data_IF_343912523722
#
_entry.id   IF_343912523722
#
_cell.length_a   1.000
_cell.length_b   1.000
_cell.length_c   1.000
_cell.angle_alpha   90.00
_cell.angle_beta   90.00
_cell.angle_gamma   90.00
#
_symmetry.space_group_name_H-M   'P 1'
#
loop_
_entity.id
_entity.type
_entity.pdbx_description
1 polymer ?
#
# COMPACT_ATOMS: atom_id res chain seq x y z
N UNK A 1 -21.38 -5.00 -0.55
CA UNK A 1 -20.85 -4.72 1.09
C UNK A 1 -21.01 -6.24 1.47
N UNK A 2 -21.56 -6.95 1.41
CA UNK A 2 -21.55 -8.14 1.96
C UNK A 2 -20.14 -9.07 1.68
N UNK A 3 -19.68 -9.46 0.05
CA UNK A 3 -18.98 -10.10 -0.35
C UNK A 3 -17.36 -9.31 0.14
N UNK A 4 -17.58 -8.02 0.51
CA UNK A 4 -16.13 -7.57 0.94
C UNK A 4 -15.93 -7.24 2.54
N UNK A 5 -16.71 -7.72 3.40
CA UNK A 5 -17.30 -8.17 4.59
C UNK A 5 -16.63 -9.39 4.48
N UNK A 6 -17.40 -10.46 3.85
CA UNK A 6 -16.84 -11.72 4.03
C UNK A 6 -15.27 -11.93 3.87
N UNK A 7 -14.95 -11.72 2.54
CA UNK A 7 -13.09 -11.34 2.60
C UNK A 7 -12.55 -10.52 3.81
N UNK A 8 -12.98 -9.62 4.78
CA UNK A 8 -12.37 -9.19 5.97
C UNK A 8 -12.10 -9.84 6.76
N UNK A 9 -13.28 -10.62 6.86
CA UNK A 9 -13.91 -11.46 8.22
C UNK A 9 -12.69 -12.84 7.50
N UNK A 10 -12.59 -13.12 6.26
CA UNK A 10 -11.41 -14.40 5.98
C UNK A 10 -10.52 -13.85 5.82
N UNK A 11 -10.01 -12.72 6.05
CA UNK A 11 -8.15 -12.45 6.15
C UNK A 11 -8.16 -12.36 7.71
N UNK A 12 -9.03 -12.26 8.45
CA UNK A 12 -8.72 -12.31 9.89
C UNK A 12 -8.62 -13.09 10.31
N UNK A 13 -9.68 -14.23 9.83
CA UNK A 13 -9.55 -15.41 10.18
C UNK A 13 -8.77 -15.99 9.62
N UNK A 14 -7.99 -15.74 8.53
CA UNK A 14 -6.72 -16.47 7.60
C UNK A 14 -5.42 -15.82 8.62
N UNK A 15 -5.12 -14.99 9.39
CA UNK A 15 -4.38 -14.12 10.15
C UNK A 15 -4.13 -14.74 11.26
N UNK A 16 -4.93 -14.65 11.82
CA UNK A 16 -5.57 -15.47 13.46
C UNK A 16 -5.33 -16.93 13.13
N UNK A 17 -5.23 -17.70 12.43
CA UNK A 17 -5.22 -18.65 11.79
C UNK A 17 -3.52 -19.04 11.56
N UNK A 18 -3.14 -18.25 11.24
CA UNK A 18 -1.76 -17.83 11.02
C UNK A 18 -1.20 -17.91 11.77
N UNK A 19 -1.73 -17.22 12.65
CA UNK A 19 -0.97 -16.96 14.68
C UNK A 19 -1.08 -18.12 15.28
N UNK A 20 -2.48 -18.78 15.40
CA UNK A 20 -3.16 -19.99 16.34
C UNK A 20 -2.52 -20.90 15.74
N UNK A 21 -2.52 -21.38 14.78
CA UNK A 21 -1.50 -22.71 14.13
C UNK A 21 0.23 -22.52 14.23
N UNK A 22 0.60 -21.23 14.85
CA UNK A 22 2.05 -21.27 14.98
C UNK A 22 2.73 -22.13 16.06
N UNK A 23 1.87 -22.64 16.95
CA UNK A 23 2.16 -23.20 18.43
C UNK A 23 2.60 -24.62 17.79
N UNK A 24 0.80 -25.25 17.23
CA UNK A 24 0.98 -26.79 16.95
C UNK A 24 2.25 -27.14 16.13
N UNK A 25 2.03 -27.09 14.99
CA UNK A 25 3.12 -26.85 14.19
C UNK A 25 4.74 -27.32 14.55
N UNK A 26 5.62 -26.47 15.92
CA UNK A 26 6.42 -26.59 16.20
C UNK A 26 6.57 -27.51 17.57
N UNK A 27 5.36 -28.52 18.18
CA UNK A 27 5.55 -29.70 18.49
C UNK A 27 5.86 -30.37 17.85
N UNK A 28 6.22 -30.52 16.31
CA UNK A 28 6.22 -32.08 15.91
C UNK A 28 7.82 -31.99 15.51
N UNK A 29 9.05 -31.27 16.37
CA UNK A 29 10.33 -31.27 15.68
C UNK A 29 10.87 -31.94 17.38
N UNK A 30 10.83 -33.15 17.34
CA UNK A 30 11.55 -33.70 19.03
C UNK A 30 12.07 -34.65 17.80
N UNK A 31 13.23 -34.25 18.13
CA UNK A 31 14.41 -35.10 18.45
C UNK A 31 14.85 -36.39 17.99
N UNK A 32 15.73 -36.42 16.89
CA UNK A 32 16.19 -37.61 16.40
C UNK A 32 17.77 -37.56 16.89
N UNK A 33 18.75 -38.37 17.85
CA UNK A 33 19.76 -38.63 18.06
C UNK A 33 20.00 -39.44 17.49
N UNK A 34 21.18 -38.93 15.99
CA UNK A 34 21.39 -39.97 15.30
C UNK A 34 23.45 -39.22 14.89
N UNK A 35 23.98 -39.90 15.57
CA UNK A 35 25.15 -40.34 15.57
C UNK A 35 25.75 -40.04 14.23
N UNK A 36 26.14 -38.79 13.28
CA UNK A 36 27.13 -38.37 12.14
C UNK A 36 26.66 -36.92 11.54
N UNK A 37 27.95 -36.15 11.66
CA UNK A 37 28.10 -35.26 10.65
C UNK A 37 27.73 -33.97 11.52
N UNK A 38 28.28 -33.32 12.42
CA UNK A 38 27.85 -32.14 13.08
C UNK A 38 28.15 -30.71 11.99
N UNK A 39 29.35 -30.80 11.02
CA UNK A 39 29.63 -30.42 9.77
C UNK A 39 28.31 -29.71 9.20
N UNK A 40 27.51 -30.85 8.43
CA UNK A 40 26.56 -31.34 7.58
C UNK A 40 25.43 -30.44 7.91
N UNK A 41 25.05 -30.79 9.28
CA UNK A 41 23.90 -30.36 9.79
C UNK A 41 23.69 -28.37 10.22
N UNK A 42 25.16 -27.90 10.75
CA UNK A 42 25.15 -26.44 10.82
C UNK A 42 25.25 -26.01 9.43
N UNK A 43 26.30 -26.58 8.38
CA UNK A 43 26.13 -26.11 7.18
C UNK A 43 24.70 -25.73 6.64
N UNK A 44 23.77 -27.05 7.17
CA UNK A 44 22.98 -26.84 6.58
C UNK A 44 21.57 -25.88 7.35
N UNK A 45 21.43 -26.13 8.28
CA UNK A 45 21.34 -25.38 9.23
C UNK A 45 21.40 -23.91 8.82
N UNK A 46 22.45 -23.35 8.81
CA UNK A 46 22.89 -21.71 8.12
C UNK A 46 22.47 -21.48 7.18
N UNK A 47 22.02 -22.17 5.64
CA UNK A 47 21.92 -22.21 4.69
C UNK A 47 20.21 -22.03 4.59
N UNK A 48 19.16 -22.84 5.55
CA UNK A 48 18.24 -22.53 5.80
C UNK A 48 17.81 -21.23 6.77
N UNK A 49 18.78 -20.80 7.44
CA UNK A 49 18.50 -19.95 8.44
C UNK A 49 18.45 -18.32 7.13
N UNK A 50 20.01 -18.61 6.15
CA UNK A 50 19.87 -17.21 5.37
C UNK A 50 18.92 -17.60 4.18
N UNK A 51 18.13 -18.39 3.65
CA UNK A 51 16.63 -18.17 3.19
C UNK A 51 15.55 -17.69 3.29
N UNK A 52 15.61 -17.80 4.44
CA UNK A 52 14.42 -17.23 5.26
C UNK A 52 14.23 -16.43 5.85
N UNK A 53 15.72 -15.23 5.67
CA UNK A 53 15.85 -13.86 6.61
C UNK A 53 15.75 -13.38 5.31
N UNK A 54 15.93 -14.12 3.57
CA UNK A 54 15.72 -13.69 2.53
C UNK A 54 14.37 -13.24 2.41
N UNK A 55 14.02 -14.62 2.60
CA UNK A 55 12.09 -14.88 2.29
C UNK A 55 11.51 -13.68 2.98
N UNK A 56 11.97 -13.51 3.92
CA UNK A 56 10.99 -12.46 5.06
C UNK A 56 11.19 -11.02 4.76
N UNK A 57 12.54 -10.76 4.37
CA UNK A 57 12.76 -9.36 3.45
C UNK A 57 11.94 -9.13 2.09
N UNK A 58 12.15 -9.68 1.89
CA UNK A 58 11.22 -10.32 0.23
C UNK A 58 9.87 -9.74 0.32
N UNK A 59 9.31 -10.70 1.40
CA UNK A 59 7.86 -10.59 1.85
C UNK A 59 7.38 -9.21 2.67
N UNK A 60 8.10 -8.79 3.46
CA UNK A 60 8.11 -7.38 3.59
C UNK A 60 7.91 -6.38 2.30
N UNK A 61 8.92 -6.88 1.83
CA UNK A 61 9.33 -5.52 0.69
C UNK A 61 8.05 -5.39 -0.19
N UNK A 62 7.68 -6.52 -0.61
CA UNK A 62 6.73 -7.13 -1.89
C UNK A 62 5.17 -6.31 -0.38
N UNK A 63 4.98 -6.69 0.42
CA UNK A 63 3.65 -6.47 1.51
C UNK A 63 4.16 -4.52 1.59
N UNK A 64 4.70 -3.89 2.06
CA UNK A 64 5.16 -2.42 2.71
C UNK A 64 5.91 -2.02 1.97
N UNK A 65 6.99 -2.63 0.84
CA UNK A 65 7.48 -1.26 0.03
C UNK A 65 6.72 -1.10 -1.70
N UNK A 66 5.89 -2.00 -2.25
CA UNK A 66 5.49 -2.35 -3.38
C UNK A 66 3.78 -2.22 -3.13
N UNK A 67 2.87 -3.30 -2.38
CA UNK A 67 1.62 -3.72 -2.66
C UNK A 67 1.03 -2.27 -1.75
N UNK A 68 1.40 -2.05 -0.83
CA UNK A 68 0.66 -0.90 -0.31
C UNK A 68 0.72 0.45 -0.89
N UNK A 69 1.85 1.10 -0.95
CA UNK A 69 2.11 2.07 -1.75
C UNK A 69 0.91 2.08 -3.38
N UNK A 70 1.50 1.43 -4.03
CA UNK A 70 0.38 0.99 -5.38
C UNK A 70 -0.78 0.98 -4.93
N UNK A 71 -1.35 0.09 -4.14
CA UNK A 71 -2.48 0.16 -3.30
C UNK A 71 -3.02 2.43 -3.33
N UNK A 72 -2.50 2.73 -2.42
CA UNK A 72 -2.39 3.82 -2.05
C UNK A 72 -2.41 4.79 -3.66
N UNK A 73 -1.60 4.95 -4.43
CA UNK A 73 -1.38 5.14 -5.88
C UNK A 73 -2.78 4.59 -6.59
N UNK A 74 -3.92 3.48 -6.39
CA UNK A 74 -4.75 3.29 -7.66
C UNK A 74 -5.66 3.51 -6.98
N UNK A 75 -6.02 3.57 -5.66
CA UNK A 75 -6.84 4.70 -4.91
C UNK A 75 -7.33 5.99 -5.24
N UNK A 76 -6.21 6.83 -5.46
CA UNK A 76 -6.67 8.07 -5.88
C UNK A 76 -6.48 7.98 -7.49
N UNK A 77 -5.81 7.23 -8.40
CA UNK A 77 -6.36 7.28 -9.60
C UNK A 77 -7.73 6.90 -10.09
N UNK A 78 -8.12 5.92 -9.16
CA UNK A 78 -9.78 5.25 -9.72
C UNK A 78 -10.69 6.20 -9.24
N UNK A 79 -11.04 7.11 -10.20
CA UNK A 79 -12.28 7.95 -10.37
C UNK A 79 -13.42 6.91 -10.32
N UNK A 80 -14.58 6.79 -9.56
CA UNK A 80 -15.90 6.18 -9.62
C UNK A 80 -15.87 4.99 -10.12
N UNK A 81 -15.23 4.04 -10.65
CA UNK A 81 -15.51 2.51 -10.83
C UNK A 81 -15.61 1.72 -9.49
N UNK A 82 -16.26 0.78 -9.72
CA UNK A 82 -17.14 -0.26 -8.94
C UNK A 82 -15.60 -1.54 -9.13
N UNK A 83 -15.13 -1.80 -9.95
CA UNK A 83 -14.06 -2.57 -10.03
C UNK A 83 -12.63 -1.68 -9.75
N UNK A 84 -12.17 -0.68 -9.85
CA UNK A 84 -11.47 -0.22 -9.22
C UNK A 84 -11.29 -0.49 -7.28
N UNK A 85 -13.06 -0.33 -6.45
CA UNK A 85 -13.21 -0.56 -5.28
C UNK A 85 -12.84 -1.95 -5.03
N UNK A 86 -12.82 -2.98 -6.15
CA UNK A 86 -12.67 -4.05 -5.48
C UNK A 86 -10.90 -4.76 -5.89
N UNK A 87 -10.64 -4.18 -6.68
CA UNK A 87 -8.69 -4.63 -6.87
C UNK A 87 -8.11 -3.52 -5.43
N UNK A 88 -8.46 -2.64 -5.42
CA UNK A 88 -7.82 -1.30 -4.13
C UNK A 88 -8.04 -2.14 -2.83
N UNK A 89 -9.07 -2.99 -2.53
CA UNK A 89 -9.45 -3.87 -1.10
C UNK A 89 -8.15 -5.09 -1.35
N UNK A 90 -8.33 -5.50 -2.47
CA UNK A 90 -7.37 -6.70 -2.64
C UNK A 90 -5.76 -6.69 -2.92
N UNK A 91 -5.22 -5.81 -2.55
CA UNK A 91 -3.91 -5.20 -2.83
C UNK A 91 -3.96 -4.85 -1.48
N UNK A 92 -4.59 -4.15 -0.61
CA UNK A 92 -4.27 -3.92 0.94
C UNK A 92 -4.64 -5.16 1.68
N UNK A 93 -5.26 -6.29 1.43
CA UNK A 93 -5.36 -7.80 2.21
C UNK A 93 -4.41 -8.33 1.70
N UNK A 94 -3.99 -8.45 0.38
CA UNK A 94 -2.65 -8.54 0.16
C UNK A 94 -1.25 -8.77 0.73
N UNK A 95 -1.40 -7.60 0.61
CA UNK A 95 -0.21 -6.54 1.39
C UNK A 95 -0.31 -7.46 3.42
N UNK A 96 -1.44 -7.08 3.74
CA UNK A 96 -1.40 -7.54 5.87
C UNK A 96 -1.51 -8.77 5.43
N UNK A 97 -1.46 -9.69 4.71
CA UNK A 97 -1.43 -11.29 4.77
C UNK A 97 0.10 -11.66 4.53
N UNK A 98 0.81 -11.10 3.47
CA UNK A 98 2.71 -10.89 3.35
C UNK A 98 3.02 -10.62 4.72
N UNK A 99 2.80 -9.26 4.73
CA UNK A 99 3.31 -8.53 6.78
C UNK A 99 3.21 -9.65 7.70
N UNK A 100 1.81 -10.24 7.86
CA UNK A 100 1.35 -11.47 8.86
C UNK A 100 2.31 -12.44 8.35
N UNK A 101 2.50 -13.13 7.52
CA UNK A 101 2.85 -14.24 6.77
C UNK A 101 4.77 -14.00 7.34
N UNK A 102 5.44 -13.05 6.73
CA UNK A 102 6.88 -12.15 7.30
C UNK A 102 6.95 -12.09 8.66
N UNK A 103 5.72 -11.74 9.35
CA UNK A 103 6.27 -11.26 11.12
C UNK A 103 6.25 -12.79 11.49
N UNK A 104 5.31 -13.85 11.35
CA UNK A 104 4.77 -14.94 11.75
C UNK A 104 6.28 -16.16 11.87
N UNK A 105 6.48 -15.93 10.50
CA UNK A 105 8.26 -16.32 10.17
C UNK A 105 9.29 -15.79 10.72
N UNK A 106 9.02 -14.24 10.80
CA UNK A 106 9.95 -13.88 11.80
C UNK A 106 10.42 -14.46 13.45
N UNK A 107 8.68 -14.42 14.10
CA UNK A 107 9.10 -15.32 15.40
C UNK A 107 8.93 -16.51 15.58
N UNK A 108 8.87 -17.32 14.35
CA UNK A 108 9.43 -18.80 14.27
C UNK A 108 10.69 -19.30 14.19
N UNK A 109 11.17 -18.81 13.26
CA UNK A 109 12.30 -19.21 12.69
C UNK A 109 14.07 -17.88 13.08
N UNK A 110 13.73 -16.83 13.68
CA UNK A 110 14.78 -15.82 14.21
C UNK A 110 14.15 -15.73 15.53
N UNK A 111 16.21 -15.60 16.07
CA UNK A 111 16.42 -15.24 17.88
C UNK A 111 15.53 -13.91 17.69
N UNK A 112 14.88 -13.59 18.31
CA UNK A 112 13.71 -12.12 18.73
C UNK A 112 14.53 -12.03 19.91
N UNK A 113 15.51 -11.64 20.27
CA UNK A 113 15.86 -10.82 21.53
C UNK A 113 15.48 -9.56 21.39
N UNK A 114 15.15 -9.16 20.61
CA UNK A 114 14.73 -7.14 20.15
C UNK A 114 15.75 -6.37 21.14
N UNK A 115 17.41 -6.43 20.83
CA UNK A 115 18.30 -5.75 21.08
C UNK A 115 18.35 -4.62 19.56
N UNK A 116 18.27 -5.07 18.32
CA UNK A 116 18.26 -4.54 16.69
C UNK A 116 17.36 -3.45 16.75
N UNK A 117 17.16 -2.25 16.40
CA UNK A 117 16.05 -1.14 16.44
C UNK A 117 14.92 -1.98 15.28
N UNK A 118 15.66 -2.74 14.33
CA UNK A 118 14.88 -3.36 13.05
C UNK A 118 13.88 -4.21 13.75
N UNK A 119 14.12 -5.30 15.14
CA UNK A 119 13.41 -5.88 15.34
C UNK A 119 12.37 -5.04 16.61
N UNK A 120 12.85 -4.13 16.69
CA UNK A 120 11.33 -3.05 17.81
C UNK A 120 10.69 -2.48 16.73
N UNK A 121 11.49 -1.76 15.44
CA UNK A 121 10.59 -1.13 14.78
C UNK A 121 9.36 -1.78 14.14
N UNK A 122 10.28 -2.95 13.36
CA UNK A 122 9.26 -4.24 12.72
C UNK A 122 8.35 -4.37 13.75
N UNK A 123 8.37 -4.67 15.11
CA UNK A 123 7.30 -5.07 16.14
C UNK A 123 6.01 -4.31 15.97
N UNK A 124 6.45 -2.54 16.84
CA UNK A 124 5.99 -1.94 16.44
C UNK A 124 5.07 -1.79 15.11
N UNK A 125 5.26 -1.59 14.07
CA UNK A 125 5.11 -0.99 12.55
C UNK A 125 4.13 -2.39 11.80
N UNK A 126 4.66 -3.53 13.00
CA UNK A 126 3.15 -4.63 12.39
C UNK A 126 2.09 -4.52 13.25
N UNK A 127 2.37 -3.71 14.43
CA UNK A 127 0.97 -3.51 15.22
C UNK A 127 -0.12 -2.45 14.88
N UNK A 128 0.99 -1.50 14.48
CA UNK A 128 0.52 -0.17 13.46
C UNK A 128 -0.53 -0.69 12.16
N UNK A 129 0.21 -1.70 11.64
CA UNK A 129 -0.19 -2.21 10.84
C UNK A 129 -1.37 -2.42 10.77
N UNK A 130 -2.32 -3.74 11.87
CA UNK A 130 -3.11 -4.40 11.96
C UNK A 130 -4.36 -2.81 12.97
N UNK A 131 -3.78 -1.97 14.22
CA UNK A 131 -4.53 -1.02 14.37
C UNK A 131 -5.11 -0.09 12.77
N UNK A 132 -4.41 0.10 11.98
CA UNK A 132 -4.75 0.58 10.16
C UNK A 132 -5.96 0.16 9.73
N UNK A 133 -5.49 -1.15 9.92
CA UNK A 133 -6.55 -2.04 8.54
C UNK A 133 -7.91 -2.06 10.06
N UNK A 134 -8.01 -2.45 10.91
CA UNK A 134 -8.79 -2.15 12.17
C UNK A 134 -9.87 -0.79 12.45
N UNK A 135 -9.08 0.23 12.09
CA UNK A 135 -9.67 1.69 12.34
C UNK A 135 -10.53 2.22 10.73
N UNK A 136 -9.44 0.76 9.89
CA UNK A 136 -9.91 1.28 8.40
C UNK A 136 -11.59 0.61 8.30
N UNK A 137 -12.03 -0.76 9.11
CA UNK A 137 -13.31 -1.65 8.88
C UNK A 137 -14.06 -0.85 9.75
N UNK A 138 -13.92 0.04 11.17
CA UNK A 138 -15.01 0.67 11.64
C UNK A 138 -15.20 1.76 11.13
N UNK A 139 -15.29 2.25 9.86
CA UNK A 139 -15.40 3.56 8.90
C UNK A 139 -16.73 3.87 9.66
N UNK A 140 -17.07 5.15 9.59
CA UNK A 140 -18.33 5.83 10.01
C UNK A 140 -18.70 5.78 8.61
N UNK A 141 -20.27 6.16 8.89
CA UNK A 141 -21.15 6.23 7.81
C UNK A 141 -21.09 7.88 7.22
N UNK A 142 -21.72 7.98 5.93
CA UNK A 142 -21.47 9.28 5.33
C UNK A 142 -22.54 10.57 5.75
N UNK A 143 -21.87 11.60 6.36
CA UNK A 143 -22.52 12.80 6.93
C UNK A 143 -22.59 12.60 8.41
N UNK A 144 -21.77 11.35 9.36
CA UNK A 144 -21.66 11.44 10.18
C UNK A 144 -20.39 12.73 11.35
N UNK A 145 -21.10 13.13 12.48
CA UNK A 145 -20.26 13.95 13.13
C UNK A 145 -18.41 13.58 13.11
N UNK A 146 -18.73 12.00 13.77
CA UNK A 146 -17.18 10.96 13.68
C UNK A 146 -16.50 10.97 12.57
N UNK A 147 -16.96 11.46 11.33
CA UNK A 147 -16.65 10.91 9.81
C UNK A 147 -15.13 11.84 10.06
N UNK A 148 -14.74 12.83 9.95
CA UNK A 148 -14.08 14.11 9.70
C UNK A 148 -12.99 13.70 10.51
N UNK A 149 -13.18 13.44 12.10
CA UNK A 149 -12.19 12.72 12.92
C UNK A 149 -11.44 11.54 12.87
N UNK A 150 -12.24 10.25 12.28
CA UNK A 150 -11.90 9.48 11.40
C UNK A 150 -10.96 9.44 10.45
N UNK A 151 -11.47 10.04 9.65
CA UNK A 151 -10.67 10.30 8.39
C UNK A 151 -9.04 10.80 8.87
N UNK A 152 -9.14 12.03 9.35
CA UNK A 152 -7.84 12.55 10.35
C UNK A 152 -7.11 11.55 10.98
N UNK A 153 -7.27 10.57 11.95
CA UNK A 153 -6.83 9.94 12.28
C UNK A 153 -6.12 8.81 11.47
N UNK A 154 -7.00 8.50 10.64
CA UNK A 154 -6.89 7.12 9.58
C UNK A 154 -5.83 7.77 8.23
N UNK A 155 -5.88 9.14 8.19
CA UNK A 155 -5.22 9.56 6.83
C UNK A 155 -3.55 9.32 7.92
N UNK A 156 -3.22 10.13 8.98
CA UNK A 156 -2.26 10.34 9.81
C UNK A 156 -1.64 9.41 10.35
N UNK A 157 -2.18 8.22 10.81
CA UNK A 157 -1.79 7.04 10.97
C UNK A 157 -1.63 6.24 9.96
N UNK A 158 -2.01 6.23 8.86
CA UNK A 158 -1.51 5.24 7.17
C UNK A 158 -0.41 5.87 6.61
N UNK A 159 -0.35 7.38 6.74
CA UNK A 159 0.88 7.98 6.50
C UNK A 159 2.26 7.48 7.65
N UNK A 160 1.87 7.72 8.48
CA UNK A 160 2.47 6.80 9.51
C UNK A 160 3.44 5.31 9.69
N UNK A 161 2.39 4.65 9.25
CA UNK A 161 2.49 3.07 8.46
C UNK A 161 3.45 3.12 7.33
N UNK A 162 3.22 4.06 6.81
CA UNK A 162 3.89 4.06 5.44
C UNK A 162 5.20 4.39 5.05
N UNK A 163 5.65 5.56 6.34
CA UNK A 163 7.07 5.97 6.30
C UNK A 163 7.36 4.63 7.07
N UNK A 164 6.91 4.39 8.24
CA UNK A 164 7.68 3.01 9.19
C UNK A 164 7.95 2.29 7.92
N UNK A 165 7.01 1.57 7.34
CA UNK A 165 7.07 0.23 6.58
C UNK A 165 8.60 0.92 5.58
N UNK A 166 8.99 1.91 4.92
CA UNK A 166 9.83 2.23 3.98
C UNK A 166 11.11 2.29 5.45
N UNK A 167 11.31 3.19 6.06
CA UNK A 167 12.37 3.05 7.08
C UNK A 167 12.69 1.67 7.86
N UNK A 168 11.74 0.68 7.97
CA UNK A 168 12.11 -0.73 8.78
C UNK A 168 12.86 -1.39 7.36
N UNK A 169 12.16 -1.05 5.59
CA UNK A 169 13.36 -1.96 4.81
C UNK A 169 14.61 -1.50 5.27
N UNK A 170 14.96 -0.29 4.79
CA UNK A 170 16.22 0.19 5.13
C UNK A 170 17.22 -0.68 6.39
N UNK A 171 16.28 0.06 7.58
CA UNK A 171 16.65 -0.96 8.45
C UNK A 171 16.91 -2.40 8.41
N UNK A 172 15.98 -2.93 8.01
CA UNK A 172 16.54 -4.38 7.75
C UNK A 172 17.39 -4.91 6.37
N UNK A 173 17.01 -3.88 5.49
CA UNK A 173 18.75 -4.49 4.10
C UNK A 173 20.27 -3.78 5.13
N UNK A 174 20.39 -3.12 6.40
CA UNK A 174 21.18 -2.98 7.12
C UNK A 174 21.74 -4.05 7.79
N UNK A 175 20.66 -4.41 8.76
CA UNK A 175 20.49 -5.71 9.36
C UNK A 175 20.63 -7.08 8.82
N UNK A 176 20.30 -7.22 7.41
CA UNK A 176 20.42 -8.29 6.63
C UNK A 176 22.24 -8.26 6.35
N UNK A 177 22.91 -6.86 6.26
CA UNK A 177 24.26 -6.82 5.69
C UNK A 177 24.94 -7.13 7.06
N UNK A 178 24.75 -6.72 8.07
CA UNK A 178 25.69 -7.09 9.03
C UNK A 178 25.29 -8.58 9.69
N UNK A 179 23.92 -9.15 9.37
CA UNK A 179 23.89 -10.78 9.67
C UNK A 179 24.92 -11.90 8.51
N UNK A 180 24.91 -11.33 7.37
CA UNK A 180 25.05 -12.38 6.07
C UNK A 180 26.61 -11.41 6.03
N UNK A 181 26.89 -10.31 5.50
CA UNK A 181 27.98 -9.51 5.05
C UNK A 181 27.77 -9.54 3.86
N UNK A 182 27.04 -9.67 3.24
CA UNK A 182 26.68 -9.82 1.77
C UNK A 182 26.34 -8.33 1.55
N UNK A 183 26.95 -7.84 0.33
CA UNK A 183 26.25 -5.95 -0.23
C UNK A 183 24.91 -5.89 -0.60
N UNK A 184 24.62 -5.05 0.12
CA UNK A 184 23.00 -4.29 -0.39
C UNK A 184 23.00 -3.33 -1.12
N UNK A 185 24.18 -2.39 -1.78
CA UNK A 185 24.11 -1.40 -2.12
C UNK A 185 23.24 -1.67 -3.37
N UNK A 186 23.21 -2.79 -4.28
CA UNK A 186 22.13 -3.00 -5.32
C UNK A 186 20.62 -2.93 -5.05
N UNK A 187 20.52 -3.50 -4.20
CA UNK A 187 18.73 -3.34 -3.64
C UNK A 187 18.39 -2.19 -3.16
N UNK A 188 19.71 -1.93 -2.20
CA UNK A 188 19.44 -0.16 -1.44
C UNK A 188 19.14 0.77 -3.00
N UNK A 189 19.87 0.68 -3.87
CA UNK A 189 19.67 1.94 -5.53
C UNK A 189 17.69 1.38 -5.28
N UNK A 190 17.90 -0.19 -6.14
CA UNK A 190 16.65 -0.22 -6.38
C UNK A 190 14.99 0.07 -5.89
N UNK A 191 15.28 0.05 -4.24
CA UNK A 191 14.41 0.24 -3.65
C UNK A 191 13.93 2.05 -3.37
N UNK A 192 15.25 2.57 -3.44
CA UNK A 192 15.35 3.85 -3.51
C UNK A 192 14.96 4.11 -4.65
N UNK A 193 15.33 3.66 -5.71
CA UNK A 193 15.07 4.62 -7.43
C UNK A 193 13.15 4.39 -6.95
N UNK A 194 12.83 2.73 -6.88
CA UNK A 194 11.13 2.81 -6.62
C UNK A 194 10.51 3.62 -5.66
N UNK A 195 11.30 4.33 -4.43
CA UNK A 195 10.47 4.98 -4.04
C UNK A 195 10.17 5.89 -4.47
N UNK A 196 11.22 7.14 -5.11
CA UNK A 196 11.15 8.12 -5.39
C UNK A 196 10.30 8.20 -6.63
N UNK A 197 9.60 7.05 -7.41
CA UNK A 197 9.30 6.68 -8.48
C UNK A 197 7.95 6.69 -8.26
N UNK A 198 7.46 5.97 -6.94
CA UNK A 198 6.37 6.23 -6.42
C UNK A 198 5.65 7.55 -6.19
N UNK A 199 6.74 8.26 -5.30
CA UNK A 199 6.57 9.68 -4.60
C UNK A 199 6.37 10.36 -5.80
N UNK A 200 6.92 10.36 -7.12
CA UNK A 200 6.87 11.12 -8.25
C UNK A 200 5.17 11.17 -8.57
N UNK A 201 4.79 9.85 -8.86
CA UNK A 201 3.70 9.58 -9.46
C UNK A 201 2.27 9.74 -8.21
N UNK A 202 2.75 9.86 -6.81
CA UNK A 202 1.66 10.51 -5.94
C UNK A 202 1.65 11.90 -6.06
N UNK A 203 2.97 12.76 -6.08
CA UNK A 203 2.22 13.95 -6.46
C UNK A 203 1.79 14.59 -8.09
N UNK A 204 2.52 13.92 -8.85
CA UNK A 204 1.96 13.85 -9.99
C UNK A 204 0.73 14.35 -10.69
N UNK A 205 -0.08 13.25 -9.09
CA UNK A 205 -1.37 12.60 -9.57
C UNK A 205 -2.31 14.17 -9.28
N UNK A 206 -1.93 14.83 -8.09
CA UNK A 206 -2.74 15.70 -7.90
C UNK A 206 -2.95 16.70 -9.21
N UNK A 207 -1.70 16.83 -9.99
CA UNK A 207 -1.39 17.78 -11.69
C UNK A 207 -1.92 17.38 -12.28
N UNK A 208 -2.27 16.53 -12.51
CA UNK A 208 -2.59 15.54 -13.65
C UNK A 208 -4.07 16.34 -14.22
N UNK A 209 -4.84 16.77 -13.15
CA UNK A 209 -6.38 16.79 -13.21
C UNK A 209 -5.86 18.67 -14.17
N UNK A 210 -5.31 19.36 -13.47
CA UNK A 210 -4.89 20.73 -14.37
C UNK A 210 -4.09 20.78 -15.56
N UNK A 211 -3.36 19.87 -15.95
CA UNK A 211 -2.70 19.30 -17.04
C UNK A 211 -3.32 19.25 -18.18
N UNK A 212 -4.56 18.03 -17.75
CA UNK A 212 -5.98 17.57 -18.76
C UNK A 212 -6.83 19.13 -19.46
N UNK A 213 -6.86 19.78 -17.94
CA UNK A 213 -7.66 20.81 -18.71
C UNK A 213 -6.84 22.10 -19.53
N UNK A 214 -5.73 22.05 -18.95
CA UNK A 214 -5.35 23.23 -19.51
C UNK A 214 -4.41 22.40 -20.98
N UNK A 215 -3.91 21.47 -21.73
CA UNK A 215 -4.69 20.37 -22.72
C UNK A 215 -5.97 20.67 -23.43
N UNK A 216 -6.93 21.04 -23.17
CA UNK A 216 -8.16 20.79 -23.33
C UNK A 216 -8.28 22.62 -24.14
N UNK A 217 -8.17 23.22 -23.18
CA UNK A 217 -7.88 24.51 -23.60
C UNK A 217 -7.29 25.14 -24.82
N UNK A 218 -6.22 24.59 -25.00
CA UNK A 218 -5.46 25.14 -26.57
C UNK A 218 -5.90 24.13 -27.81
N UNK A 219 -6.61 23.36 -27.18
CA UNK A 219 -6.94 22.29 -28.79
C UNK A 219 -8.34 23.17 -29.25
N UNK A 220 -9.16 24.54 -28.68
CA UNK A 220 -9.93 25.30 -28.88
C UNK A 220 -9.83 26.48 -28.74
N UNK A 221 -8.66 27.07 -29.44
CA UNK A 221 -8.38 28.32 -30.26
C UNK A 221 -9.10 28.44 -31.27
N UNK A 222 -10.29 29.09 -31.63
CA UNK A 222 -11.09 29.90 -32.84
C UNK A 222 -10.42 30.29 -33.77
N UNK A 223 -9.61 29.57 -35.01
CA UNK A 223 -9.28 30.25 -35.80
C UNK A 223 -10.03 31.85 -35.98
N UNK A 224 -9.94 32.82 -35.61
CA UNK A 224 -10.34 34.11 -36.24
C UNK A 224 -10.71 33.91 -37.51
N UNK A 225 -12.29 34.71 -37.98
CA UNK A 225 -12.55 34.59 -39.43
C UNK A 225 -12.13 36.21 -39.09
N UNK A 226 -11.06 36.05 -40.42
CA UNK A 226 -11.10 37.27 -40.79
C UNK A 226 -12.15 38.33 -41.31
N UNK A 227 -12.21 39.73 -40.48
CA UNK A 227 -13.33 40.58 -40.25
C UNK A 227 -13.34 41.92 -41.76
N UNK A 228 -14.36 40.74 -42.55
CA UNK A 228 -14.91 42.35 -43.76
C UNK A 228 -16.27 41.40 -44.07
N UNK A 229 -17.27 41.46 -43.53
CA UNK A 229 -18.47 41.58 -43.77
C UNK A 229 -19.58 42.71 -43.38
N UNK A 230 -19.40 44.19 -42.98
CA UNK A 230 -19.97 45.15 -43.70
C UNK A 230 -21.51 44.88 -43.49
N UNK A 231 -22.36 45.96 -43.22
CA UNK A 231 -24.01 46.00 -43.15
C UNK A 231 -24.70 45.33 -42.59
N UNK A 232 -25.62 45.95 -41.94
CA UNK A 232 -26.98 47.14 -41.19
C UNK A 232 -27.58 46.52 -40.12
N UNK A 233 -28.07 47.59 -39.27
CA UNK A 233 -29.06 46.90 -38.28
C UNK A 233 -30.21 46.80 -38.42
N UNK A 234 -31.22 45.84 -37.70
CA UNK A 234 -32.20 45.78 -37.40
C UNK A 234 -32.73 46.70 -36.43
N UNK A 235 -33.27 47.92 -36.74
CA UNK A 235 -34.17 48.56 -35.52
C UNK A 235 -35.54 48.20 -35.96
N UNK A 236 -36.47 47.51 -35.55
CA UNK A 236 -37.77 47.48 -35.07
C UNK A 236 -38.32 46.85 -33.90
N UNK A 237 -38.33 47.57 -32.78
CA UNK A 237 -39.24 47.35 -31.65
C UNK A 237 -40.21 47.12 -31.71
N UNK A 238 -41.41 45.98 -31.42
CA UNK A 238 -42.42 45.52 -30.56
C UNK A 238 -43.40 46.64 -30.81
N UNK A 239 -44.53 46.11 -31.49
CA UNK A 239 -46.12 46.39 -31.28
C UNK A 239 -47.08 45.90 -32.00
N UNK A 240 -48.35 45.55 -31.82
CA UNK A 240 -48.95 44.65 -32.21
C UNK A 240 -49.23 42.77 -32.26
N UNK A 241 -49.28 42.01 -30.95
CA UNK A 241 -50.63 42.23 -30.18
C UNK A 241 -51.89 42.15 -31.20
N UNK A 242 -51.79 40.49 -32.18
CA UNK A 242 -53.07 39.82 -32.35
C UNK A 242 -54.30 40.78 -31.40
N UNK A 243 -55.53 41.27 -33.21
CA UNK A 243 -56.15 41.20 -33.00
C UNK A 243 -56.96 40.49 -34.47
N UNK A 244 -58.15 39.68 -34.27
CA UNK A 244 -58.92 39.29 -35.06
C UNK A 244 -58.68 37.83 -35.78
N UNK A 245 -59.87 37.46 -35.53
CA UNK A 245 -60.70 35.96 -35.78
C UNK A 245 -59.79 34.73 -34.68
#
# INVERSE_FOLDING_TARGET
MKFLQKLGFFCIRSSLLLFLVSPLVSSSQEHMKGGGSHKDNIHKMSHKLSFEIRLHGFLLWASMGFLMPVGILAIRMSQREECGRRLRILFYMLSILLATAAAVMSFRNFNNSFNNKHQRVGLGLYGLIWLQALIGFIRPQRGSKGRSVWFSVHWILGTAVSLLGILNIYTGLQAYHERTSKGIKLWTIIFTAQVSFMTFFYLFQDKWWYIQKQGVLLGHEPVRPTADQVLLPIEKQKRAVTDSC
#
